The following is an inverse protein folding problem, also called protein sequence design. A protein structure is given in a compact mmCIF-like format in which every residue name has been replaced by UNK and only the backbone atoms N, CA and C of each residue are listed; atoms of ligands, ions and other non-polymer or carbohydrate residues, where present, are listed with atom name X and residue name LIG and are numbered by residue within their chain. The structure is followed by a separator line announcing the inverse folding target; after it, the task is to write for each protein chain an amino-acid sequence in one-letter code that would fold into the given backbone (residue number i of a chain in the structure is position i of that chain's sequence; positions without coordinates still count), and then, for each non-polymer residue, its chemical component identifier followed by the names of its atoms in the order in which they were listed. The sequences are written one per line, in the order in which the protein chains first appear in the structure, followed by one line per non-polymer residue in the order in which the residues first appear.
data_IF_652217878096
#
_entry.id   IF_652217878096
#
_cell.length_a   1.000
_cell.length_b   1.000
_cell.length_c   1.000
_cell.angle_alpha   90.00
_cell.angle_beta   90.00
_cell.angle_gamma   90.00
#
_symmetry.space_group_name_H-M   'P 1'
#
loop_
_entity.id
_entity.type
_entity.pdbx_description
1 polymer ?
#
# COMPACT_ATOMS: atom_id res chain seq x y z
N UNK A 1 -22.62 -12.67 54.30
CA UNK A 1 -22.52 -11.76 53.00
C UNK A 1 -21.43 -12.38 52.14
N UNK A 2 -20.96 -13.22 51.30
CA UNK A 2 -20.22 -13.24 49.94
C UNK A 2 -19.72 -12.06 49.57
N UNK A 3 -18.39 -11.57 49.81
CA UNK A 3 -17.73 -10.52 49.02
C UNK A 3 -17.57 -11.01 47.33
N UNK A 4 -17.98 -10.08 46.85
CA UNK A 4 -17.89 -10.45 45.69
C UNK A 4 -16.70 -9.50 45.13
N UNK A 5 -15.75 -10.21 44.41
CA UNK A 5 -14.54 -9.78 44.49
C UNK A 5 -14.12 -9.15 45.82
N UNK A 6 -12.57 -9.00 45.68
CA UNK A 6 -11.55 -7.75 46.86
C UNK A 6 -11.73 -6.93 46.68
N UNK A 7 -12.07 -6.01 45.79
CA UNK A 7 -11.91 -4.65 45.37
C UNK A 7 -13.13 -4.02 45.18
N UNK A 8 -14.25 -4.08 46.39
CA UNK A 8 -15.17 -3.21 46.85
C UNK A 8 -14.49 -2.36 47.65
N UNK A 9 -14.91 -1.52 47.60
CA UNK A 9 -14.88 -0.27 48.48
C UNK A 9 -15.46 -0.48 49.66
N UNK A 10 -14.93 -0.20 51.15
CA UNK A 10 -15.70 -0.45 52.25
C UNK A 10 -16.88 -0.09 52.99
N UNK A 11 -17.53 -0.59 53.02
CA UNK A 11 -19.08 -0.04 53.36
C UNK A 11 -19.97 -0.33 52.56
N UNK A 12 -19.77 -0.68 50.94
CA UNK A 12 -20.66 -0.80 50.04
C UNK A 12 -20.99 -2.17 49.85
N UNK A 13 -22.67 -2.94 50.43
CA UNK A 13 -23.04 -3.58 50.68
C UNK A 13 -24.33 -3.98 48.78
N UNK A 14 -24.06 -4.73 48.15
CA UNK A 14 -25.01 -5.22 47.03
C UNK A 14 -26.10 -5.13 47.59
N UNK A 15 -27.16 -5.70 48.68
CA UNK A 15 -28.39 -5.33 49.15
C UNK A 15 -29.03 -4.35 49.36
N UNK A 16 -28.31 -2.83 49.33
CA UNK A 16 -28.69 -1.96 49.66
C UNK A 16 -28.39 -0.97 48.28
N UNK A 17 -28.18 -1.40 47.25
CA UNK A 17 -27.90 -0.86 45.60
C UNK A 17 -29.64 -1.31 44.87
N UNK A 18 -30.22 0.21 45.23
CA UNK A 18 -32.05 0.22 44.72
C UNK A 18 -31.40 0.77 43.84
N UNK A 19 -32.00 0.20 42.84
CA UNK A 19 -32.03 1.18 41.61
C UNK A 19 -31.08 0.70 40.24
N UNK A 20 -30.89 1.15 38.93
CA UNK A 20 -29.56 1.00 37.91
C UNK A 20 -28.87 1.88 38.68
N UNK A 21 -27.15 1.52 38.72
CA UNK A 21 -26.54 2.29 38.88
C UNK A 21 -25.41 2.38 37.78
N UNK A 22 -25.67 3.68 37.60
CA UNK A 22 -25.21 4.09 36.71
C UNK A 22 -23.81 4.87 36.81
N UNK A 23 -22.77 3.76 36.71
CA UNK A 23 -21.26 4.44 36.90
C UNK A 23 -20.68 5.06 35.51
N UNK A 24 -19.97 6.40 35.88
CA UNK A 24 -19.21 6.85 34.59
C UNK A 24 -18.09 6.31 34.53
N UNK A 25 -17.32 5.82 33.30
CA UNK A 25 -16.06 5.17 33.31
C UNK A 25 -14.86 6.73 33.51
N UNK A 26 -14.23 7.20 34.15
CA UNK A 26 -13.16 8.30 34.17
C UNK A 26 -12.11 7.59 33.92
N UNK A 27 -10.94 8.66 33.78
CA UNK A 27 -9.56 8.51 33.90
C UNK A 27 -9.11 7.52 32.47
N UNK A 28 -9.63 7.48 31.65
CA UNK A 28 -9.65 7.28 29.94
C UNK A 28 -8.97 8.45 29.43
N UNK A 29 -7.85 8.68 28.70
CA UNK A 29 -7.27 9.52 28.15
C UNK A 29 -6.82 9.43 27.07
N UNK A 30 -7.52 10.51 25.72
CA UNK A 30 -7.03 10.00 24.22
C UNK A 30 -5.47 10.10 24.46
N UNK A 31 -5.23 9.58 23.40
CA UNK A 31 -3.11 9.83 23.26
C UNK A 31 -3.29 9.73 21.84
N UNK A 32 -3.78 11.08 21.52
CA UNK A 32 -3.02 11.06 19.37
C UNK A 32 -1.72 11.77 19.31
N UNK A 33 -1.04 11.67 20.18
CA UNK A 33 0.85 12.08 20.14
C UNK A 33 1.79 10.86 19.76
N UNK A 34 1.22 9.70 18.82
CA UNK A 34 1.70 8.93 18.06
C UNK A 34 3.30 9.12 17.62
N UNK A 35 4.34 8.31 18.37
CA UNK A 35 5.62 8.71 18.03
C UNK A 35 6.05 7.80 16.85
N UNK A 36 6.92 7.48 15.97
CA UNK A 36 7.35 7.57 14.85
C UNK A 36 7.55 5.35 15.84
N UNK A 37 8.21 5.97 16.67
CA UNK A 37 8.01 4.35 17.23
C UNK A 37 7.18 3.39 17.25
N UNK A 38 6.06 3.79 17.61
CA UNK A 38 4.81 3.47 18.00
C UNK A 38 4.01 2.72 17.09
N UNK A 39 3.90 3.74 15.66
CA UNK A 39 4.34 3.74 14.63
C UNK A 39 4.80 2.55 14.05
N UNK A 40 6.39 2.07 13.95
CA UNK A 40 6.78 1.32 13.66
C UNK A 40 6.54 -0.43 13.87
N UNK A 41 6.09 0.05 15.84
CA UNK A 41 5.39 -1.40 16.27
C UNK A 41 4.39 -1.81 15.40
N UNK A 42 3.16 -0.85 15.48
CA UNK A 42 2.25 -1.16 14.36
C UNK A 42 2.14 -1.72 13.13
N UNK A 43 3.07 -1.22 11.89
CA UNK A 43 3.76 -2.00 10.46
C UNK A 43 4.02 -3.38 11.45
N UNK A 44 5.19 -3.52 12.09
CA UNK A 44 5.63 -4.93 12.32
C UNK A 44 4.57 -6.45 12.71
N UNK A 45 3.78 -5.81 12.74
CA UNK A 45 2.25 -6.31 13.45
C UNK A 45 1.82 -7.07 11.96
N UNK A 46 2.45 -6.57 10.72
CA UNK A 46 2.04 -6.90 8.96
C UNK A 46 2.90 -7.11 8.74
N UNK A 47 4.24 -7.97 9.27
CA UNK A 47 5.24 -8.60 8.41
C UNK A 47 5.11 -9.99 8.64
N UNK A 48 4.11 -10.71 8.86
CA UNK A 48 3.82 -12.12 8.59
C UNK A 48 2.62 -12.07 7.50
N UNK A 49 3.34 -12.75 6.55
CA UNK A 49 3.39 -12.95 4.90
C UNK A 49 1.94 -14.19 5.00
N UNK A 50 2.30 -15.36 6.26
CA UNK A 50 1.46 -16.79 5.92
C UNK A 50 -0.20 -16.50 6.46
N UNK A 51 -0.21 -15.94 7.84
CA UNK A 51 -1.17 -15.33 8.51
C UNK A 51 -2.25 -14.12 8.07
N UNK A 52 -0.99 -13.37 7.11
CA UNK A 52 -2.09 -11.70 6.86
C UNK A 52 -2.02 -11.68 5.05
N UNK A 53 -2.75 -11.86 4.57
CA UNK A 53 -3.04 -11.41 2.91
C UNK A 53 -2.79 -10.23 2.82
N UNK A 54 -2.43 -9.19 2.64
CA UNK A 54 -1.87 -7.75 2.03
C UNK A 54 -1.96 -7.43 0.62
N UNK A 55 -2.16 -6.68 0.18
CA UNK A 55 -1.82 -6.11 -1.10
C UNK A 55 -1.66 -5.04 -1.14
N UNK A 56 -2.35 -3.71 -0.56
CA UNK A 56 -2.29 -2.89 -0.63
C UNK A 56 -1.66 -2.03 0.85
N UNK A 57 -1.27 -1.04 1.30
CA UNK A 57 -0.76 -0.62 2.17
C UNK A 57 -0.94 1.45 1.99
N UNK A 58 -1.74 1.56 2.85
CA UNK A 58 -1.86 3.19 2.81
C UNK A 58 -0.94 3.94 3.99
N UNK A 59 -0.10 4.43 3.92
CA UNK A 59 0.14 5.11 4.74
C UNK A 59 0.09 6.26 5.36
N UNK A 60 -1.33 6.73 4.92
CA UNK A 60 -2.06 7.48 5.64
C UNK A 60 -1.19 9.04 5.67
N UNK A 61 -1.16 9.60 6.92
CA UNK A 61 -0.12 10.89 7.08
C UNK A 61 0.49 10.52 7.85
N UNK A 62 1.74 11.19 6.63
CA UNK A 62 3.15 11.24 7.32
C UNK A 62 3.54 12.35 8.37
N UNK A 63 2.45 13.43 8.58
CA UNK A 63 2.14 14.58 9.52
C UNK A 63 1.67 13.86 10.85
N UNK A 64 1.70 12.53 11.43
CA UNK A 64 1.19 12.21 12.49
C UNK A 64 1.77 12.56 14.10
N UNK A 65 3.44 12.34 14.14
CA UNK A 65 4.30 12.71 14.46
C UNK A 65 4.80 14.22 14.99
N UNK A 66 4.93 14.99 13.94
CA UNK A 66 4.91 16.06 13.30
C UNK A 66 5.03 16.28 11.85
N UNK A 67 4.61 17.40 11.45
CA UNK A 67 4.66 17.99 10.05
C UNK A 67 5.76 18.58 8.90
N UNK A 68 6.64 17.76 9.16
CA UNK A 68 7.78 17.66 9.20
C UNK A 68 8.50 16.73 7.77
N UNK A 69 9.76 16.89 6.72
CA UNK A 69 10.23 16.39 5.99
C UNK A 69 10.99 14.99 6.28
N UNK A 70 11.68 15.37 7.65
CA UNK A 70 12.19 14.15 8.53
C UNK A 70 11.10 13.30 9.21
N UNK A 71 9.82 13.78 9.89
CA UNK A 71 8.95 13.04 10.21
C UNK A 71 8.57 11.74 8.91
N UNK A 72 8.29 12.52 7.73
CA UNK A 72 7.72 12.02 6.41
C UNK A 72 9.14 10.51 5.94
N UNK A 73 9.72 11.13 5.55
CA UNK A 73 11.50 10.54 5.33
C UNK A 73 11.28 9.56 6.68
N UNK A 74 11.20 9.31 7.77
CA UNK A 74 11.12 8.18 8.84
C UNK A 74 9.61 7.52 8.58
N UNK A 75 8.62 7.59 8.29
CA UNK A 75 7.37 7.13 7.66
C UNK A 75 6.98 6.46 6.53
N UNK A 76 7.98 6.96 5.73
CA UNK A 76 8.24 6.48 4.17
C UNK A 76 8.96 5.18 4.08
N UNK A 77 10.39 5.63 5.15
CA UNK A 77 11.45 4.59 5.25
C UNK A 77 10.47 3.17 6.24
N UNK A 78 9.95 3.04 7.31
CA UNK A 78 8.91 2.50 7.92
C UNK A 78 8.29 1.57 6.94
N UNK A 79 7.71 1.74 6.30
CA UNK A 79 6.16 1.80 5.43
C UNK A 79 7.55 0.77 4.24
N UNK A 80 8.07 1.33 3.38
CA UNK A 80 9.65 1.04 2.80
C UNK A 80 10.00 -0.41 3.35
N UNK A 81 10.76 -0.55 4.50
CA UNK A 81 10.90 -1.50 5.07
C UNK A 81 9.70 -2.69 5.60
N UNK A 82 8.57 -2.74 5.64
CA UNK A 82 7.70 -3.99 5.56
C UNK A 82 7.12 -4.07 4.14
N UNK A 83 7.27 -3.26 3.09
CA UNK A 83 6.98 -3.59 1.58
C UNK A 83 8.49 -4.36 0.40
N UNK A 84 9.01 -3.91 1.29
CA UNK A 84 10.04 -5.06 0.91
C UNK A 84 10.88 -6.11 1.39
N UNK A 85 9.97 -5.93 2.79
CA UNK A 85 10.40 -7.50 3.88
C UNK A 85 9.25 -8.51 3.28
N UNK A 86 8.14 -7.57 3.18
CA UNK A 86 7.03 -8.60 2.76
C UNK A 86 6.74 -9.44 0.93
N UNK A 87 7.12 -8.19 -0.13
CA UNK A 87 7.42 -8.43 -1.21
C UNK A 87 6.07 -9.15 -2.02
N UNK A 88 4.85 -8.66 -1.09
CA UNK A 88 3.89 -9.09 -1.72
C UNK A 88 2.66 -8.56 -1.71
N UNK A 89 3.06 -6.72 -1.36
CA UNK A 89 2.12 -5.61 -1.15
C UNK A 89 2.97 -4.75 -1.79
N UNK A 90 2.45 -3.56 -2.32
CA UNK A 90 2.40 -2.32 -2.54
C UNK A 90 1.81 -1.10 -1.77
N UNK A 91 3.09 -0.71 -1.20
CA UNK A 91 2.51 0.75 -0.35
C UNK A 91 2.63 2.44 -1.06
N UNK A 92 1.62 3.23 0.01
CA UNK A 92 1.26 4.61 -1.21
C UNK A 92 1.32 5.42 0.12
N UNK A 93 2.05 6.39 -0.20
CA UNK A 93 2.21 7.58 0.37
C UNK A 93 2.12 8.73 -0.11
N UNK A 94 2.03 10.03 0.76
CA UNK A 94 1.80 11.20 0.15
C UNK A 94 2.58 11.92 1.12
N UNK A 95 3.42 13.05 0.43
CA UNK A 95 4.52 14.09 0.87
C UNK A 95 3.39 14.61 2.83
N UNK A 96 4.33 15.24 3.36
CA UNK A 96 3.76 16.03 4.64
C UNK A 96 3.00 17.13 4.64
N UNK A 97 2.25 17.17 4.95
CA UNK A 97 0.81 18.36 4.68
C UNK A 97 1.66 19.76 4.72
N UNK A 98 2.54 20.30 5.13
CA UNK A 98 3.09 21.54 4.86
C UNK A 98 3.45 21.74 3.73
N UNK A 99 4.43 20.76 3.01
CA UNK A 99 4.97 20.37 1.99
C UNK A 99 3.90 21.01 0.39
N UNK A 100 2.41 21.60 0.65
CA UNK A 100 1.76 21.79 -0.17
C UNK A 100 0.56 22.50 0.53
N UNK A 101 -0.18 22.33 1.39
CA UNK A 101 -1.07 22.85 2.36
C UNK A 101 -0.66 24.01 2.89
N UNK A 102 -1.69 25.22 2.46
CA UNK A 102 -0.80 26.61 2.72
C UNK A 102 -0.13 27.40 1.43
N UNK A 103 0.82 26.28 0.99
CA UNK A 103 1.79 26.70 -0.28
C UNK A 103 1.03 27.94 -1.27
N UNK A 104 1.68 29.23 -1.07
CA UNK A 104 0.92 30.04 -2.07
C UNK A 104 1.17 29.82 -3.66
N UNK A 105 2.43 29.44 -4.03
CA UNK A 105 2.59 28.84 -5.67
C UNK A 105 2.78 27.71 -5.93
N UNK A 106 2.01 27.17 -6.94
CA UNK A 106 2.85 26.13 -7.14
C UNK A 106 3.41 24.98 -7.44
N UNK A 107 4.74 25.63 -8.66
CA UNK A 107 6.08 26.06 -8.21
C UNK A 107 6.38 25.62 -6.45
N UNK A 108 6.30 26.20 -6.04
CA UNK A 108 7.01 26.07 -4.68
C UNK A 108 6.68 24.80 -3.99
N UNK A 109 5.45 24.54 -3.88
CA UNK A 109 4.75 23.11 -3.38
C UNK A 109 4.93 21.89 -4.11
N UNK A 110 5.62 22.09 -5.38
CA UNK A 110 6.02 21.29 -6.05
C UNK A 110 7.46 20.89 -5.88
N UNK A 111 8.30 21.96 -5.58
CA UNK A 111 9.16 21.62 -5.10
C UNK A 111 9.63 21.35 -3.41
N UNK A 112 8.64 21.47 -3.14
CA UNK A 112 8.60 20.89 -1.95
C UNK A 112 8.56 19.43 -1.80
N UNK A 113 7.66 19.36 -2.58
CA UNK A 113 7.23 17.75 -2.86
C UNK A 113 8.28 16.83 -3.40
N UNK A 114 8.91 17.69 -4.32
CA UNK A 114 10.13 16.50 -4.89
C UNK A 114 11.53 16.11 -3.94
N UNK A 115 11.68 17.85 -3.77
CA UNK A 115 12.53 17.75 -2.07
C UNK A 115 12.89 16.37 -1.35
N UNK A 116 11.45 16.65 -0.55
CA UNK A 116 11.21 15.57 0.40
C UNK A 116 11.27 13.96 -0.22
N UNK A 117 10.66 13.85 -1.38
CA UNK A 117 11.04 12.45 -1.97
C UNK A 117 11.98 11.99 -2.20
N UNK A 118 12.65 12.95 -2.61
CA UNK A 118 14.50 12.69 -3.15
C UNK A 118 15.20 12.12 -2.11
N UNK A 119 14.76 12.06 -0.82
CA UNK A 119 15.45 11.81 0.67
C UNK A 119 14.78 9.85 0.83
N UNK A 120 14.02 9.88 -0.05
CA UNK A 120 12.92 8.67 0.79
C UNK A 120 14.00 7.28 -0.01
N UNK A 121 13.70 6.21 0.47
CA UNK A 121 14.53 5.01 -0.23
C UNK A 121 13.45 4.87 -1.49
N UNK A 122 14.28 4.09 -2.50
CA UNK A 122 14.02 3.92 -3.90
C UNK A 122 13.56 2.40 -4.06
N UNK A 123 12.33 2.25 -3.95
CA UNK A 123 11.95 1.09 -4.71
C UNK A 123 10.83 0.74 -5.37
N UNK A 124 10.51 -0.60 -5.95
CA UNK A 124 9.30 -0.55 -7.02
C UNK A 124 7.81 -1.15 -6.26
N UNK A 125 7.84 -0.96 -4.81
CA UNK A 125 6.94 -1.85 -3.82
C UNK A 125 6.79 -0.38 -3.40
N UNK A 126 6.96 0.85 -3.90
CA UNK A 126 6.28 2.39 -3.41
C UNK A 126 5.70 2.67 -4.06
N UNK A 127 4.67 3.72 -4.22
CA UNK A 127 3.78 4.53 -4.95
C UNK A 127 4.11 5.87 -4.31
N UNK A 128 4.39 6.98 -4.68
CA UNK A 128 4.52 8.20 -4.04
C UNK A 128 3.08 8.85 -4.83
N UNK A 129 2.41 9.88 -4.40
CA UNK A 129 1.73 10.56 -4.97
C UNK A 129 1.53 12.33 -4.42
N UNK A 130 1.06 13.42 -5.20
CA UNK A 130 1.81 14.78 -5.27
C UNK A 130 0.96 15.86 -4.29
N UNK A 131 0.25 15.09 -3.04
CA UNK A 131 -0.25 15.65 -1.94
C UNK A 131 -1.53 15.18 -1.19
N UNK A 132 -2.75 16.47 -1.26
CA UNK A 132 -3.58 16.38 -0.51
C UNK A 132 -5.35 16.90 -0.74
N UNK A 133 -6.13 16.11 -1.00
CA UNK A 133 -7.17 16.86 -1.36
C UNK A 133 -7.96 17.70 -0.26
N UNK A 134 -8.88 18.63 -0.57
CA UNK A 134 -9.86 18.80 0.43
C UNK A 134 -11.30 18.51 0.23
N UNK A 135 -11.64 17.80 1.21
CA UNK A 135 -12.94 17.13 0.99
C UNK A 135 -13.88 17.46 2.37
N UNK A 136 -15.28 17.40 2.10
CA UNK A 136 -16.23 17.06 3.45
C UNK A 136 -16.22 15.69 4.24
N UNK A 137 -15.53 15.66 5.21
CA UNK A 137 -15.87 14.84 6.45
C UNK A 137 -16.98 15.01 7.14
N UNK A 138 -18.10 14.30 6.57
CA UNK A 138 -19.53 13.60 6.84
C UNK A 138 -19.54 13.43 8.51
N UNK A 139 -18.96 13.07 9.11
CA UNK A 139 -18.46 12.72 10.32
C UNK A 139 -18.72 13.88 11.66
N UNK A 140 -17.61 14.44 11.26
CA UNK A 140 -17.42 15.68 12.19
C UNK A 140 -17.67 17.22 11.31
N UNK A 141 -18.68 17.10 10.60
CA UNK A 141 -19.13 18.08 9.91
C UNK A 141 -18.52 19.33 9.44
N UNK A 142 -17.27 18.81 9.12
CA UNK A 142 -15.85 19.81 8.74
C UNK A 142 -15.24 19.70 7.56
N UNK A 143 -14.75 20.58 6.74
CA UNK A 143 -13.67 19.90 5.35
C UNK A 143 -12.52 20.29 5.83
N UNK A 144 -11.80 19.24 5.58
CA UNK A 144 -10.49 18.94 5.79
C UNK A 144 -9.80 18.66 5.06
N UNK A 145 -7.96 19.21 4.77
CA UNK A 145 -7.41 18.18 3.83
C UNK A 145 -7.11 16.69 4.46
N UNK A 146 -6.87 16.04 2.99
CA UNK A 146 -6.81 14.67 3.20
C UNK A 146 -5.66 14.12 2.38
N UNK A 147 -4.67 13.23 2.76
CA UNK A 147 -3.90 12.77 1.77
C UNK A 147 -4.47 11.87 0.60
N UNK A 148 -3.86 11.94 -0.26
CA UNK A 148 -4.13 11.20 -1.64
C UNK A 148 -4.01 9.44 -1.67
N UNK A 149 -2.73 9.07 -0.91
CA UNK A 149 -2.02 7.99 -0.94
C UNK A 149 -3.41 6.71 -0.75
N UNK A 150 -4.93 7.28 -0.25
CA UNK A 150 -5.63 6.47 0.38
C UNK A 150 -6.61 6.50 -1.02
N UNK A 151 -6.69 7.11 -1.98
CA UNK A 151 -7.57 7.59 -3.13
C UNK A 151 -6.43 7.01 -3.93
N UNK A 152 -5.45 7.17 -4.30
CA UNK A 152 -3.95 6.14 -5.30
C UNK A 152 -4.12 4.65 -4.98
N UNK A 153 -4.15 4.09 -3.74
CA UNK A 153 -4.55 2.69 -3.60
C UNK A 153 -5.72 1.97 -4.27
N UNK A 154 -6.72 3.20 -3.82
CA UNK A 154 -9.00 2.91 -3.68
C UNK A 154 -8.80 2.92 -5.54
N UNK A 155 -7.78 3.84 -6.24
CA UNK A 155 -7.94 3.51 -7.95
C UNK A 155 -7.14 2.27 -8.35
N UNK A 156 -6.17 1.40 -7.70
CA UNK A 156 -5.79 0.51 -7.71
C UNK A 156 -7.13 -0.97 -7.60
N UNK A 157 -7.48 -0.72 -6.47
CA UNK A 157 -9.14 -1.42 -6.25
C UNK A 157 -9.87 -1.48 -7.17
N UNK A 158 -10.17 0.13 -7.71
CA UNK A 158 -11.05 -0.04 -8.00
C UNK A 158 -10.81 -0.64 -9.52
N UNK A 159 -9.50 -0.82 -10.09
CA UNK A 159 -8.67 -1.00 -11.36
C UNK A 159 -9.34 -2.09 -11.48
N UNK A 160 -8.75 -3.47 -10.51
CA UNK A 160 -9.24 -4.31 -10.07
C UNK A 160 -10.60 -5.08 -10.47
N UNK A 161 -11.91 -4.74 -9.62
CA UNK A 161 -12.50 -4.15 -10.16
C UNK A 161 -13.52 -4.28 -11.56
N UNK A 162 -12.85 -3.37 -12.01
CA UNK A 162 -13.69 -2.49 -13.43
C UNK A 162 -12.71 -3.53 -14.76
N UNK A 163 -11.28 -4.05 -14.51
CA UNK A 163 -10.85 -4.57 -15.67
C UNK A 163 -9.92 -5.36 -14.78
N UNK A 164 -8.23 -4.99 -14.82
CA UNK A 164 -7.45 -5.83 -14.26
C UNK A 164 -6.21 -5.52 -13.26
N UNK A 165 -5.11 -6.11 -12.98
CA UNK A 165 -4.36 -5.08 -11.92
C UNK A 165 -3.08 -4.54 -13.03
N UNK A 166 -3.14 -5.09 -13.68
CA UNK A 166 -1.79 -4.84 -14.74
C UNK A 166 -2.57 -4.12 -15.80
N UNK A 167 -3.66 -3.21 -15.76
CA UNK A 167 -4.62 -1.79 -16.32
C UNK A 167 -3.61 -1.13 -15.28
N UNK A 168 -2.92 -0.09 -15.93
CA UNK A 168 -2.73 1.35 -15.32
C UNK A 168 -3.51 1.84 -14.55
N UNK A 169 -3.90 2.34 -13.10
CA UNK A 169 -4.50 2.91 -12.25
C UNK A 169 -4.84 4.47 -12.72
N UNK A 170 -3.95 5.01 -13.31
CA UNK A 170 -4.02 6.11 -13.81
C UNK A 170 -5.04 6.39 -14.85
N UNK A 171 -5.28 8.21 -15.41
CA UNK A 171 -5.91 8.37 -16.52
C UNK A 171 -7.00 8.83 -16.55
N UNK A 172 -8.04 9.13 -17.51
CA UNK A 172 -9.49 9.68 -17.37
C UNK A 172 -10.37 8.74 -17.46
N UNK A 173 -9.95 7.40 -17.53
CA UNK A 173 -11.10 6.15 -17.65
C UNK A 173 -11.51 5.29 -15.96
N UNK A 174 -10.35 5.63 -15.49
CA UNK A 174 -9.85 4.94 -14.38
C UNK A 174 -9.37 5.56 -12.80
N UNK A 175 -8.85 6.54 -13.48
CA UNK A 175 -8.20 7.67 -12.05
C UNK A 175 -8.26 8.45 -11.96
N UNK A 176 -10.22 8.90 -11.61
CA UNK A 176 -11.12 10.16 -11.13
C UNK A 176 -10.73 9.51 -9.85
N UNK A 177 -10.53 10.43 -8.97
CA UNK A 177 -10.53 10.88 -7.74
C UNK A 177 -11.84 11.30 -7.12
N UNK A 178 -13.01 10.67 -6.28
CA UNK A 178 -13.95 11.04 -5.88
C UNK A 178 -13.85 11.70 -4.74
N UNK A 179 -14.57 12.44 -4.58
CA UNK A 179 -15.22 13.23 -2.90
C UNK A 179 -14.20 14.80 -2.91
N UNK A 180 -13.45 15.06 -3.99
CA UNK A 180 -12.87 16.04 -3.97
C UNK A 180 -13.14 17.43 -4.43
N UNK A 181 -13.30 18.38 -3.39
CA UNK A 181 -13.99 19.98 -3.80
C UNK A 181 -12.48 20.43 -4.21
N UNK A 182 -11.40 20.34 -4.13
CA UNK A 182 -10.16 20.87 -4.85
C UNK A 182 -8.90 20.36 -4.01
N UNK A 183 -7.84 20.43 -5.08
CA UNK A 183 -6.55 20.34 -4.63
C UNK A 183 -6.02 21.02 -3.38
N UNK A 184 -4.72 20.89 -2.59
CA UNK A 184 -4.00 21.71 -1.81
C UNK A 184 -3.78 22.52 -3.04
N UNK A 185 -2.93 22.28 -4.02
CA UNK A 185 -2.46 22.68 -5.21
C UNK A 185 -2.50 22.39 -6.03
N UNK A 186 -2.63 22.47 -7.64
CA UNK A 186 -2.82 21.88 -8.89
C UNK A 186 -1.79 22.42 -10.11
N UNK A 187 -0.69 21.08 -10.03
CA UNK A 187 0.82 21.14 -11.02
C UNK A 187 0.41 21.51 -12.52
N UNK A 188 0.97 22.70 -12.98
CA UNK A 188 1.16 23.11 -14.19
C UNK A 188 1.53 21.73 -14.58
N UNK A 189 1.82 21.84 -16.20
CA UNK A 189 2.14 21.00 -17.46
C UNK A 189 3.58 20.93 -16.92
N UNK A 190 4.76 21.75 -16.44
CA UNK A 190 6.07 21.74 -16.50
C UNK A 190 6.23 21.54 -15.28
N UNK A 191 5.31 21.76 -14.31
CA UNK A 191 5.31 20.96 -12.70
C UNK A 191 5.18 19.60 -13.02
N UNK A 192 4.30 19.12 -13.41
CA UNK A 192 3.90 17.59 -14.02
C UNK A 192 5.18 16.89 -14.42
N UNK A 193 5.49 17.18 -15.19
CA UNK A 193 6.58 17.05 -15.81
C UNK A 193 7.83 16.81 -14.74
N UNK A 194 7.88 17.69 -14.15
CA UNK A 194 9.30 17.77 -13.03
C UNK A 194 8.93 16.74 -11.84
N UNK A 195 7.27 16.15 -11.35
CA UNK A 195 6.50 15.50 -10.36
C UNK A 195 6.93 14.09 -10.88
N UNK A 196 6.84 13.84 -12.16
CA UNK A 196 6.87 12.57 -13.05
C UNK A 196 8.34 12.24 -13.19
N UNK A 197 9.52 13.38 -13.45
CA UNK A 197 10.88 12.50 -13.41
C UNK A 197 11.50 12.47 -12.34
N UNK A 198 10.66 12.75 -11.32
CA UNK A 198 11.30 13.00 -9.69
C UNK A 198 10.03 11.37 -8.99
N UNK A 199 9.65 10.50 -10.04
CA UNK A 199 8.64 9.21 -9.03
C UNK A 199 7.70 9.90 -8.63
N UNK A 200 7.00 10.89 -8.76
CA UNK A 200 5.95 11.41 -8.19
C UNK A 200 4.60 11.14 -8.99
N UNK A 201 3.77 10.42 -8.59
CA UNK A 201 2.64 10.83 -9.25
C UNK A 201 1.73 11.53 -9.28
N UNK A 202 1.68 12.92 -11.06
CA UNK A 202 1.17 13.67 -10.22
C UNK A 202 -0.43 13.77 -10.39
N UNK A 203 -1.69 14.52 -9.24
CA UNK A 203 -3.02 14.67 -9.23
C UNK A 203 -3.19 15.74 -9.33
N UNK A 204 -4.35 16.09 -10.42
CA UNK A 204 -4.27 17.60 -11.50
C UNK A 204 -5.71 17.29 -11.83
N UNK A 205 -6.53 18.13 -11.30
CA UNK A 205 -7.54 19.21 -11.78
C UNK A 205 -7.81 19.36 -12.99
N UNK A 206 -7.90 18.59 -13.75
CA UNK A 206 -8.57 19.13 -15.41
C UNK A 206 -10.21 19.49 -15.61
N UNK A 207 -9.89 20.91 -16.03
CA UNK A 207 -11.62 21.43 -16.70
C UNK A 207 -12.27 20.83 -17.34
N UNK A 208 -13.59 20.24 -16.30
CA UNK A 208 -14.79 19.55 -17.04
C UNK A 208 -14.02 18.29 -16.86
N UNK A 209 -13.16 17.56 -16.53
CA UNK A 209 -12.99 15.99 -16.49
C UNK A 209 -13.17 16.16 -14.67
N UNK A 210 -12.72 16.75 -13.87
CA UNK A 210 -12.12 16.50 -12.32
C UNK A 210 -10.77 16.33 -11.56
N UNK A 211 -10.67 15.70 -10.71
CA UNK A 211 -9.50 15.66 -10.68
C UNK A 211 -8.87 13.99 -10.47
N UNK A 212 -8.05 13.93 -11.14
CA UNK A 212 -7.70 12.89 -11.96
C UNK A 212 -6.03 12.64 -11.89
N UNK A 213 -5.75 11.01 -11.33
CA UNK A 213 -4.55 10.50 -11.24
C UNK A 213 -3.71 10.52 -12.38
N UNK A 214 -2.69 11.21 -12.58
CA UNK A 214 -2.06 10.97 -13.80
C UNK A 214 -1.04 10.85 -14.17
N UNK A 215 -0.37 9.90 -13.55
CA UNK A 215 0.71 8.94 -13.43
C UNK A 215 0.88 7.39 -12.80
N UNK A 216 1.94 7.03 -13.34
CA UNK A 216 1.45 5.66 -12.59
C UNK A 216 2.82 4.83 -12.68
N UNK A 217 4.03 5.78 -12.41
CA UNK A 217 5.20 5.64 -11.22
C UNK A 217 5.51 4.65 -10.24
N UNK A 218 6.13 3.95 -9.86
CA UNK A 218 6.31 3.82 -8.89
C UNK A 218 7.37 4.60 -8.07
N UNK A 219 8.24 4.10 -6.79
CA UNK A 219 9.45 5.10 -6.37
C UNK A 219 10.37 4.45 -7.07
N UNK A 220 10.65 3.87 -7.75
CA UNK A 220 11.83 3.24 -7.93
C UNK A 220 12.98 4.12 -9.12
N UNK A 221 14.44 4.57 -8.59
CA UNK A 221 14.74 5.31 -9.11
C UNK A 221 15.66 4.94 -10.64
N UNK A 222 15.79 3.21 -10.36
CA UNK A 222 16.63 3.20 -11.94
C UNK A 222 15.25 2.66 -12.95
N UNK A 223 15.40 2.96 -13.98
CA UNK A 223 15.02 2.54 -15.33
C UNK A 223 14.93 0.96 -15.28
N UNK A 224 13.94 0.33 -15.01
CA UNK A 224 13.08 -0.98 -15.75
C UNK A 224 11.86 -0.77 -15.97
N UNK A 225 11.07 -1.79 -16.18
CA UNK A 225 9.94 -2.65 -16.66
C UNK A 225 9.20 -2.53 -15.17
N UNK A 226 9.38 -2.35 -14.13
CA UNK A 226 8.78 -2.37 -12.55
C UNK A 226 9.03 -1.09 -11.89
N UNK A 227 9.49 0.06 -12.85
CA UNK A 227 8.62 1.56 -12.57
C UNK A 227 7.61 2.28 -12.53
N UNK A 228 6.66 1.22 -13.58
CA UNK A 228 5.40 1.35 -13.24
C UNK A 228 4.95 0.74 -12.36
N UNK A 229 3.53 1.28 -11.49
CA UNK A 229 2.54 0.68 -10.70
C UNK A 229 2.02 -0.59 -11.46
N UNK A 230 1.36 -1.13 -12.55
CA UNK A 230 0.70 -1.77 -12.96
C UNK A 230 1.73 -2.90 -13.29
N UNK A 231 3.14 -2.80 -13.66
CA UNK A 231 3.97 -3.66 -14.15
C UNK A 231 4.10 -4.58 -12.34
N UNK A 232 4.72 -3.79 -11.59
CA UNK A 232 4.51 -4.31 -10.03
C UNK A 232 3.64 -5.22 -10.27
N UNK A 233 2.37 -4.63 -10.19
CA UNK A 233 0.98 -5.42 -9.64
C UNK A 233 0.87 -6.52 -10.29
N UNK A 234 1.08 -6.22 -11.44
CA UNK A 234 1.22 -7.96 -12.71
C UNK A 234 1.70 -8.97 -12.07
N UNK A 235 3.15 -8.56 -11.36
CA UNK A 235 4.06 -9.70 -11.24
C UNK A 235 3.86 -9.98 -9.78
N UNK A 236 3.19 -8.88 -8.80
CA UNK A 236 2.50 -9.21 -7.37
C UNK A 236 1.94 -10.54 -7.71
N UNK A 237 0.44 -10.68 -8.45
CA UNK A 237 -0.72 -11.02 -8.65
C UNK A 237 0.19 -12.41 -9.33
N UNK A 238 1.21 -12.79 -10.52
CA UNK A 238 1.49 -14.07 -10.82
C UNK A 238 2.43 -14.68 -9.60
N UNK A 239 3.18 -13.69 -9.13
CA UNK A 239 3.83 -14.44 -7.70
C UNK A 239 3.27 -15.33 -6.91
N UNK A 240 2.59 -14.73 -6.39
CA UNK A 240 0.93 -14.68 -5.19
C UNK A 240 0.61 -16.18 -5.81
N UNK A 241 -0.04 -15.86 -6.94
CA UNK A 241 -0.90 -17.10 -7.66
C UNK A 241 -0.14 -18.42 -7.63
N UNK A 242 1.05 -18.48 -8.10
CA UNK A 242 2.45 -19.42 -8.99
C UNK A 242 2.90 -20.40 -7.20
N UNK A 243 3.13 -19.12 -6.05
CA UNK A 243 3.32 -19.40 -5.28
C UNK A 243 2.64 -20.49 -4.17
N UNK A 244 1.05 -19.94 -4.19
CA UNK A 244 -0.06 -20.53 -4.01
C UNK A 244 -0.32 -21.89 -4.45
N UNK A 245 0.16 -22.07 -6.01
CA UNK A 245 0.07 -23.31 -6.95
C UNK A 245 1.33 -24.33 -6.52
N UNK A 246 2.50 -23.95 -6.01
CA UNK A 246 3.49 -24.55 -5.80
C UNK A 246 3.58 -24.84 -4.06
N UNK A 247 2.48 -24.50 -3.24
CA UNK A 247 2.66 -24.79 -1.96
C UNK A 247 2.12 -26.33 -2.03
N UNK A 248 1.48 -26.77 -3.18
CA UNK A 248 0.49 -28.26 -3.13
C UNK A 248 2.43 -29.38 -4.01
N UNK A 249 2.97 -28.30 -4.29
CA UNK A 249 3.92 -30.09 -4.82
C UNK A 249 5.30 -30.15 -3.36
N UNK A 250 4.97 -28.71 -2.48
CA UNK A 250 5.83 -29.22 -1.47
C UNK A 250 6.04 -30.89 -1.06
N UNK A 251 7.38 -30.96 -0.80
CA UNK A 251 7.70 -32.92 -0.03
C UNK A 251 6.86 -33.86 -1.53
N UNK A 252 6.61 -33.49 -2.22
CA UNK A 252 6.55 -34.33 -3.40
C UNK A 252 8.00 -34.56 -4.01
N UNK A 253 8.13 -35.66 -4.86
CA UNK A 253 9.27 -36.02 -5.43
C UNK A 253 9.64 -35.10 -6.59
N UNK A 254 11.41 -34.67 -6.75
CA UNK A 254 11.28 -33.82 -7.62
C UNK A 254 11.63 -34.58 -9.22
N UNK A 255 10.73 -35.36 -9.66
CA UNK A 255 10.57 -35.76 -10.97
C UNK A 255 10.27 -35.42 -12.44
N UNK A 256 10.42 -35.99 -13.29
CA UNK A 256 9.57 -35.51 -14.88
C UNK A 256 8.35 -35.23 -14.09
N UNK A 257 7.66 -36.36 -13.92
CA UNK A 257 5.88 -36.17 -13.69
C UNK A 257 5.28 -35.44 -12.76
N UNK A 258 5.94 -34.66 -11.63
CA UNK A 258 5.77 -33.53 -10.94
C UNK A 258 6.29 -32.22 -11.39
N UNK A 259 6.99 -32.02 -12.22
CA UNK A 259 7.57 -31.12 -13.13
C UNK A 259 6.65 -30.73 -13.87
N UNK A 260 6.25 -31.58 -14.76
CA UNK A 260 5.14 -31.73 -15.92
C UNK A 260 3.89 -31.40 -15.48
N UNK A 261 3.07 -31.63 -14.28
CA UNK A 261 2.05 -31.56 -13.43
C UNK A 261 1.89 -30.05 -13.46
N UNK A 262 3.37 -29.29 -12.87
CA UNK A 262 3.40 -28.02 -12.29
C UNK A 262 3.09 -27.09 -13.56
N UNK A 263 4.19 -27.58 -14.44
CA UNK A 263 4.04 -26.90 -15.83
C UNK A 263 2.80 -26.74 -16.14
N UNK A 264 1.98 -27.76 -16.58
CA UNK A 264 0.74 -28.20 -16.79
C UNK A 264 -0.17 -27.22 -16.10
N UNK A 265 -0.40 -26.99 -14.47
CA UNK A 265 -0.93 -26.23 -13.91
C UNK A 265 -0.85 -24.30 -14.24
N UNK A 266 0.34 -24.25 -14.68
CA UNK A 266 0.95 -22.51 -14.31
C UNK A 266 1.00 -22.65 -16.08
N UNK A 267 0.99 -22.97 -16.91
CA UNK A 267 0.93 -22.29 -17.86
C UNK A 267 -0.19 -22.02 -18.45
N UNK A 268 -1.46 -22.76 -18.38
CA UNK A 268 -2.82 -22.34 -18.40
C UNK A 268 -3.14 -21.08 -18.24
N UNK A 269 -2.50 -20.74 -16.89
CA UNK A 269 -2.88 -19.51 -16.04
C UNK A 269 -2.08 -18.41 -17.09
N UNK A 270 -0.84 -18.32 -17.00
CA UNK A 270 -0.03 -17.17 -17.89
C UNK A 270 -0.94 -17.14 -19.03
N UNK A 271 -0.90 -17.95 -19.86
CA UNK A 271 -1.85 -18.03 -21.30
C UNK A 271 -2.80 -17.15 -20.98
N UNK A 272 -3.24 -17.20 -20.36
CA UNK A 272 -4.98 -16.79 -19.81
C UNK A 272 -4.79 -14.81 -19.17
N UNK A 273 -3.51 -14.94 -18.88
CA UNK A 273 -2.87 -13.28 -18.74
C UNK A 273 -2.68 -13.15 -19.76
N UNK A 274 -1.79 -13.47 -20.91
CA UNK A 274 -1.25 -13.28 -22.13
C UNK A 274 -2.85 -13.22 -23.20
N UNK A 275 -3.85 -13.85 -22.83
CA UNK A 275 -4.81 -13.56 -23.57
C UNK A 275 -5.48 -12.25 -23.27
N UNK A 276 -5.12 -11.46 -22.14
CA UNK A 276 -5.73 -10.50 -21.59
C UNK A 276 -4.89 -9.32 -21.86
N UNK A 277 -4.13 -10.07 -22.41
CA UNK A 277 -2.64 -8.20 -22.94
C UNK A 277 -1.86 -8.19 -21.68
N UNK A 278 -2.12 -9.02 -20.70
CA UNK A 278 -0.90 -8.62 -18.85
C UNK A 278 0.28 -9.14 -19.97
N UNK A 279 0.61 -9.70 -20.29
CA UNK A 279 1.88 -9.89 -20.61
C UNK A 279 1.94 -10.69 -22.42
N UNK A 280 3.22 -10.52 -22.93
CA UNK A 280 3.49 -10.18 -24.38
C UNK A 280 3.53 -12.02 -24.73
N UNK A 281 4.56 -12.55 -24.07
CA UNK A 281 5.21 -13.83 -24.10
C UNK A 281 6.14 -14.36 -22.99
N UNK A 282 5.43 -15.87 -22.39
CA UNK A 282 6.51 -16.23 -21.46
C UNK A 282 6.63 -17.83 -21.44
N UNK A 283 7.36 -17.90 -20.71
CA UNK A 283 8.06 -19.55 -21.01
C UNK A 283 8.06 -20.08 -19.72
N UNK A 284 7.80 -21.34 -19.68
CA UNK A 284 7.87 -22.34 -17.86
C UNK A 284 8.95 -22.98 -18.06
N UNK A 285 10.04 -22.86 -17.37
CA UNK A 285 11.31 -24.04 -17.57
C UNK A 285 11.05 -24.85 -16.02
N UNK A 286 10.49 -25.75 -16.64
CA UNK A 286 10.58 -26.67 -15.30
C UNK A 286 11.19 -28.56 -15.56
N UNK A 287 12.49 -28.53 -16.35
CA UNK A 287 13.35 -29.54 -17.04
C UNK A 287 14.61 -29.99 -16.34
N UNK A 288 15.34 -30.95 -17.05
CA UNK A 288 16.49 -31.10 -16.42
C UNK A 288 17.65 -30.03 -16.35
N UNK A 289 17.37 -28.87 -17.20
CA UNK A 289 18.34 -27.45 -17.40
C UNK A 289 18.38 -26.75 -16.13
N UNK A 290 17.14 -26.56 -15.32
CA UNK A 290 17.09 -25.97 -13.93
C UNK A 290 16.84 -26.97 -12.95
N UNK A 291 16.54 -28.10 -13.25
CA UNK A 291 16.87 -29.25 -12.02
C UNK A 291 17.65 -30.24 -12.63
N UNK A 292 19.36 -29.66 -12.29
CA UNK A 292 19.71 -30.38 -12.46
C UNK A 292 20.22 -31.89 -11.09
N UNK A 293 21.04 -32.83 -10.91
CA UNK A 293 21.58 -33.84 -10.34
C UNK A 293 21.86 -33.03 -8.70
N UNK A 294 22.42 -31.75 -9.01
CA UNK A 294 23.05 -31.30 -7.27
C UNK A 294 21.91 -30.64 -7.11
N UNK A 295 20.51 -29.85 -7.74
CA UNK A 295 19.48 -29.47 -7.18
C UNK A 295 18.98 -30.26 -6.91
N UNK A 296 18.40 -31.45 -7.21
CA UNK A 296 17.80 -32.47 -6.98
C UNK A 296 18.13 -33.01 -5.28
N UNK A 297 19.80 -33.34 -5.03
CA UNK A 297 19.84 -33.53 -3.87
C UNK A 297 20.06 -34.85 -4.15
N UNK A 298 20.41 -35.71 -3.00
CA UNK A 298 20.65 -37.43 -3.06
C UNK A 298 19.48 -37.97 -2.89
N UNK A 299 18.86 -38.51 -4.60
CA UNK A 299 17.57 -38.98 -4.21
C UNK A 299 18.20 -40.56 -3.84
N UNK A 300 17.58 -41.07 -2.61
CA UNK A 300 18.19 -42.72 -2.34
C UNK A 300 17.72 -42.86 -3.76
N UNK A 301 19.21 -43.92 -3.85
CA UNK A 301 19.71 -44.84 -5.02
C UNK A 301 18.73 -45.68 -4.36
N UNK A 302 17.99 -46.39 -4.46
CA UNK A 302 18.00 -48.34 -4.18
C UNK A 302 18.05 -48.72 -5.55
#
# INVERSE_FOLDING_TARGET
GSNWGTDIASGTDYTLVSGVDVSTLTGGTDDYALTNGEIALAYDKFNDTESLDINLVIGGSSSIAADTEANMDTHVTMITALVETRRDCVGFVSPYRAATVGVAQSIDATKNVIDGFNTCPSSSYMVFDSGYKYMYDKYSDVYRFVPLNGDTAGLCAFTDQVADSFFSPAGFNRGNVRGAVKLSYNPTKAERDQLYKARVNPVVNFPGQGVVLFGDKTALTKPSAFDRINVRRLFLLLEKAIATAAKFQLFEFNDEFTRAQFRNLVEPFLRDIQGRRGITDFSVVADGTNNTGEVRGPLCEL
#
